data_IF_359435259440
#
_entry.id   IF_359435259440
#
_cell.length_a   1.000
_cell.length_b   1.000
_cell.length_c   1.000
_cell.angle_alpha   90.00
_cell.angle_beta   90.00
_cell.angle_gamma   90.00
#
_symmetry.space_group_name_H-M   'P 1'
#
loop_
_entity.id
_entity.type
_entity.pdbx_description
1 polymer ?
#
# COMPACT_ATOMS: atom_id res chain seq x y z
N UNK A 1 -4.36 19.39 4.14
CA UNK A 1 -4.27 17.91 5.57
C UNK A 1 -3.95 17.07 4.96
N UNK A 2 -2.75 16.46 5.46
CA UNK A 2 -2.33 15.07 4.45
C UNK A 2 -3.45 14.13 5.62
N UNK A 3 -3.75 13.03 4.86
CA UNK A 3 -4.84 11.67 5.83
C UNK A 3 -3.26 10.63 6.20
N UNK A 4 -4.13 9.77 6.72
CA UNK A 4 -2.94 8.78 6.78
C UNK A 4 -2.72 7.92 5.74
N UNK A 5 -1.28 7.41 6.15
CA UNK A 5 -1.24 6.21 5.12
C UNK A 5 -0.53 5.18 6.23
N UNK A 6 -1.40 4.25 6.04
CA UNK A 6 -1.32 2.58 6.69
C UNK A 6 -0.63 1.77 5.44
N UNK A 7 0.11 1.24 5.60
CA UNK A 7 1.41 0.07 4.92
C UNK A 7 1.04 -1.27 5.51
N UNK A 8 0.56 -1.92 4.95
CA UNK A 8 0.37 -3.54 5.60
C UNK A 8 1.00 -4.30 4.60
N UNK A 9 2.59 -4.74 4.88
CA UNK A 9 3.10 -5.34 4.15
C UNK A 9 3.36 -6.86 4.73
N UNK A 10 4.08 -7.85 4.16
CA UNK A 10 4.42 -8.90 4.83
C UNK A 10 4.31 -10.27 3.36
N UNK A 11 4.18 -11.35 3.40
CA UNK A 11 4.38 -12.26 2.74
C UNK A 11 3.28 -13.26 2.13
N UNK A 12 3.10 -13.26 1.11
CA UNK A 12 1.65 -13.78 0.42
C UNK A 12 1.51 -14.80 1.67
N UNK A 13 0.26 -15.03 2.01
CA UNK A 13 -0.43 -15.93 3.08
C UNK A 13 -0.45 -15.30 4.65
N UNK A 14 0.32 -14.50 5.38
CA UNK A 14 0.46 -13.92 6.22
C UNK A 14 -0.58 -13.32 6.35
N UNK A 15 -1.45 -12.67 6.00
CA UNK A 15 -3.00 -12.27 6.62
C UNK A 15 -3.07 -11.18 6.18
N UNK A 16 -2.14 -10.36 5.59
CA UNK A 16 -2.03 -8.84 5.01
C UNK A 16 -3.55 -8.42 4.74
N UNK A 17 -4.64 -9.09 3.98
CA UNK A 17 -5.80 -8.67 3.11
C UNK A 17 -6.92 -8.70 4.42
N UNK A 18 -7.07 -9.57 5.11
CA UNK A 18 -7.61 -9.89 6.35
C UNK A 18 -7.48 -8.93 7.86
N UNK A 19 -5.92 -8.45 7.42
CA UNK A 19 -5.94 -7.36 8.91
C UNK A 19 -5.98 -6.08 8.22
N UNK A 20 -6.13 -5.87 6.83
CA UNK A 20 -6.69 -4.71 5.80
C UNK A 20 -8.16 -4.37 6.26
N UNK A 21 -8.91 -5.14 6.07
CA UNK A 21 -10.17 -5.23 5.68
C UNK A 21 -10.70 -4.68 7.61
N UNK A 22 -9.91 -5.66 8.48
CA UNK A 22 -10.25 -5.12 9.59
C UNK A 22 -10.25 -3.65 10.14
N UNK A 23 -8.88 -3.35 9.92
CA UNK A 23 -8.74 -2.05 10.08
C UNK A 23 -9.83 -1.34 9.28
N UNK A 24 -9.65 -1.57 7.95
CA UNK A 24 -11.01 -0.61 7.60
C UNK A 24 -12.37 -0.45 7.96
N UNK A 25 -12.90 -1.67 8.71
CA UNK A 25 -13.95 -1.61 9.72
C UNK A 25 -14.05 -0.72 11.14
N UNK A 26 -12.88 -1.12 11.90
CA UNK A 26 -12.63 -0.14 12.56
C UNK A 26 -12.13 1.24 12.39
N UNK A 27 -11.91 1.84 11.61
CA UNK A 27 -12.23 3.23 10.97
C UNK A 27 -13.23 3.45 10.96
N UNK A 28 -14.15 2.99 9.98
CA UNK A 28 -15.20 3.06 9.34
C UNK A 28 -15.73 3.28 10.86
N UNK A 29 -16.05 2.24 11.87
CA UNK A 29 -16.79 2.50 13.36
C UNK A 29 -16.41 3.99 14.06
N UNK A 30 -15.59 4.32 13.99
CA UNK A 30 -14.38 5.30 14.32
C UNK A 30 -15.16 7.41 13.75
N UNK A 31 -16.38 6.80 12.49
CA UNK A 31 -16.44 7.96 11.55
C UNK A 31 -15.69 8.09 10.39
N UNK A 32 -14.79 7.37 10.39
CA UNK A 32 -13.52 8.01 8.79
C UNK A 32 -14.18 6.85 8.05
N UNK A 33 -13.62 7.39 6.16
CA UNK A 33 -14.03 6.67 5.29
C UNK A 33 -12.99 6.20 4.45
N UNK A 34 -11.74 5.21 5.41
CA UNK A 34 -10.76 4.97 4.37
C UNK A 34 -10.96 4.39 3.30
N UNK A 35 -9.58 4.90 2.39
CA UNK A 35 -9.71 3.93 1.04
C UNK A 35 -8.92 2.40 0.51
N UNK A 36 -9.09 1.55 1.12
CA UNK A 36 -8.26 0.56 0.90
C UNK A 36 -8.06 0.14 -0.29
N UNK A 37 -6.56 0.01 -0.32
CA UNK A 37 -5.92 -0.50 -1.76
C UNK A 37 -5.18 -1.81 -2.11
N UNK A 38 -5.68 -2.82 -2.04
CA UNK A 38 -5.04 -3.68 -2.12
C UNK A 38 -4.25 -4.10 -3.38
N UNK A 39 -3.14 -4.43 -3.02
CA UNK A 39 -1.78 -4.65 -4.32
C UNK A 39 -2.21 -5.34 -5.01
N UNK A 40 -2.90 -6.82 -4.81
CA UNK A 40 -3.13 -7.56 -6.10
C UNK A 40 -3.97 -7.11 -6.78
N UNK A 41 -5.07 -6.06 -6.36
CA UNK A 41 -6.40 -5.91 -7.04
C UNK A 41 -5.73 -4.85 -7.97
N UNK A 42 -4.65 -3.88 -7.64
CA UNK A 42 -3.94 -2.80 -8.36
C UNK A 42 -2.95 -3.30 -9.26
N UNK A 43 -2.83 -4.42 -9.45
CA UNK A 43 -1.75 -5.05 -10.34
C UNK A 43 -2.42 -5.62 -11.74
N UNK A 44 -3.88 -6.10 -11.18
CA UNK A 44 -4.93 -6.30 -12.14
C UNK A 44 -5.47 -5.03 -12.58
N UNK A 45 -5.81 -4.49 -12.33
CA UNK A 45 -6.16 -3.01 -12.92
C UNK A 45 -4.73 -2.38 -13.55
N UNK A 46 -3.66 -2.39 -12.97
CA UNK A 46 -2.71 -1.79 -14.13
C UNK A 46 -2.43 -2.94 -15.44
N UNK A 47 -2.92 -4.19 -15.15
CA UNK A 47 -2.52 -5.21 -16.39
C UNK A 47 -0.89 -5.53 -16.45
N UNK A 48 -0.19 -5.20 -15.06
CA UNK A 48 0.96 -5.85 -14.18
C UNK A 48 1.10 -7.16 -14.90
N UNK A 49 1.30 -7.70 -16.22
CA UNK A 49 1.70 -9.04 -16.16
C UNK A 49 3.04 -9.56 -15.75
N UNK A 50 3.38 -9.51 -14.63
CA UNK A 50 4.43 -9.69 -13.55
C UNK A 50 4.92 -11.24 -13.99
N UNK A 51 4.36 -11.91 -14.34
CA UNK A 51 4.31 -13.21 -15.26
C UNK A 51 5.18 -13.45 -16.52
N UNK A 52 4.60 -12.24 -17.14
CA UNK A 52 5.59 -11.81 -18.19
C UNK A 52 7.18 -11.19 -18.03
N UNK A 53 7.16 -10.39 -17.17
CA UNK A 53 8.26 -9.63 -16.80
C UNK A 53 8.99 -10.44 -16.04
N UNK A 54 10.00 -10.05 -16.07
CA UNK A 54 10.87 -11.13 -14.81
C UNK A 54 10.15 -10.37 -13.17
N UNK A 55 9.15 -11.46 -13.37
CA UNK A 55 8.79 -10.91 -11.41
C UNK A 55 9.39 -10.76 -10.46
N UNK A 56 10.61 -11.54 -11.01
CA UNK A 56 11.82 -11.89 -9.92
C UNK A 56 12.89 -10.46 -9.60
N UNK A 57 12.60 -9.66 -11.14
CA UNK A 57 13.37 -8.70 -11.06
C UNK A 57 12.86 -7.26 -10.45
N UNK A 58 14.29 -7.34 -9.13
CA UNK A 58 14.11 -6.28 -8.03
C UNK A 58 13.82 -5.01 -8.55
N UNK A 59 14.37 -4.72 -9.48
CA UNK A 59 14.08 -2.93 -10.10
C UNK A 59 12.59 -2.95 -10.53
N UNK A 60 12.35 -3.88 -11.33
CA UNK A 60 10.84 -4.07 -12.00
C UNK A 60 9.99 -3.83 -10.57
N UNK A 61 10.29 -4.87 -9.53
CA UNK A 61 8.97 -4.83 -8.67
C UNK A 61 9.16 -3.43 -7.04
N UNK A 62 10.37 -2.74 -7.63
CA UNK A 62 10.33 -1.45 -6.85
C UNK A 62 9.55 -0.45 -7.37
N UNK A 63 9.55 -0.64 -8.72
CA UNK A 63 8.92 0.71 -9.85
C UNK A 63 7.47 0.50 -9.44
N UNK A 64 7.00 -0.85 -9.30
CA UNK A 64 5.39 -1.37 -9.28
C UNK A 64 4.78 -0.95 -7.43
N UNK A 65 6.09 -1.18 -6.46
CA UNK A 65 5.70 -0.31 -5.41
C UNK A 65 6.24 0.90 -5.31
N UNK A 66 6.63 1.78 -5.72
CA UNK A 66 6.68 3.00 -5.92
C UNK A 66 5.62 3.52 -6.38
N UNK A 67 4.79 2.87 -7.30
CA UNK A 67 3.68 3.43 -7.65
C UNK A 67 2.11 3.36 -6.82
N UNK A 68 2.15 2.41 -6.13
CA UNK A 68 1.80 2.59 -4.91
C UNK A 68 1.55 3.42 -4.09
N UNK A 69 2.80 3.32 -3.87
CA UNK A 69 3.37 4.91 -2.65
C UNK A 69 2.61 5.87 -3.50
N UNK A 70 3.37 6.52 -4.70
CA UNK A 70 2.91 7.73 -4.95
C UNK A 70 1.27 8.02 -5.17
N UNK A 71 0.79 6.58 -5.55
CA UNK A 71 -1.03 6.66 -5.39
C UNK A 71 -1.44 7.17 -4.05
N UNK A 72 -1.05 6.50 -3.09
CA UNK A 72 -0.92 6.91 -1.52
C UNK A 72 -0.63 8.20 -1.60
N UNK A 73 0.19 8.60 -1.58
CA UNK A 73 0.55 10.32 -1.67
C UNK A 73 -0.34 11.23 -2.37
N UNK A 74 -0.72 11.15 -3.41
CA UNK A 74 -1.81 11.63 -4.13
C UNK A 74 -2.90 11.78 -3.28
N UNK A 75 -3.66 10.56 -2.60
CA UNK A 75 -4.87 10.49 -1.89
C UNK A 75 -4.74 11.09 -0.60
N UNK A 76 -3.68 10.53 0.12
CA UNK A 76 -3.90 11.19 1.47
C UNK A 76 -3.61 12.85 1.73
N UNK A 77 -2.96 13.05 0.13
CA UNK A 77 -2.68 14.61 -0.13
C UNK A 77 -4.08 15.49 0.09
N UNK A 78 -4.85 14.73 -0.23
CA UNK A 78 -6.71 15.12 -0.58
C UNK A 78 -7.07 15.14 1.21
N UNK A 79 -6.37 14.58 1.95
CA UNK A 79 -7.15 14.18 3.07
C UNK A 79 -7.61 12.68 3.50
N UNK A 80 -7.26 12.08 2.28
CA UNK A 80 -8.31 10.55 2.62
C UNK A 80 -7.10 9.77 3.57
N UNK A 81 -7.75 9.11 4.28
CA UNK A 81 -6.77 7.80 4.92
C UNK A 81 -6.77 6.55 4.03
N UNK A 82 -5.44 6.07 4.32
CA UNK A 82 -5.69 5.12 3.23
C UNK A 82 -4.65 3.62 3.60
N UNK A 83 -5.81 2.80 3.22
CA UNK A 83 -4.95 1.44 4.22
C UNK A 83 -4.61 0.62 2.74
N UNK A 84 -3.29 0.20 2.48
CA UNK A 84 -2.98 -0.37 1.62
C UNK A 84 -2.19 -1.76 1.86
N UNK A 85 -2.20 -3.05 1.38
CA UNK A 85 -1.95 -4.09 1.66
C UNK A 85 -1.13 -4.81 0.17
N UNK A 86 0.22 -4.76 0.70
CA UNK A 86 0.74 -5.19 -0.33
C UNK A 86 2.17 -5.69 -0.37
N UNK A 87 2.80 -6.68 -0.91
CA UNK A 87 4.13 -7.38 -0.83
C UNK A 87 5.02 -6.49 -1.08
N UNK A 88 5.75 -5.28 -0.81
CA UNK A 88 6.58 -4.60 -0.75
C UNK A 88 7.29 -4.40 0.30
N UNK A 89 8.26 -4.83 0.93
CA UNK A 89 9.19 -4.76 1.67
C UNK A 89 11.07 -4.53 1.55
N UNK A 90 11.00 -3.27 0.67
CA UNK A 90 12.33 -2.93 -0.22
C UNK A 90 12.31 -1.36 0.51
N UNK A 91 13.53 -1.55 0.82
CA UNK A 91 14.12 -0.38 2.17
C UNK A 91 14.00 0.54 1.13
N UNK A 92 13.85 0.89 -0.15
CA UNK A 92 13.97 1.78 -1.24
C UNK A 92 12.19 2.40 -0.71
N UNK A 93 11.46 2.04 -1.18
CA UNK A 93 10.07 2.24 -0.65
C UNK A 93 9.97 2.30 0.57
N UNK A 94 10.77 1.79 1.48
CA UNK A 94 10.21 2.66 2.99
C UNK A 94 10.81 4.05 3.51
N UNK A 95 12.34 3.80 3.12
CA UNK A 95 12.87 5.18 2.86
C UNK A 95 11.86 6.33 2.06
N UNK A 96 11.05 6.38 0.79
CA UNK A 96 10.88 7.12 -0.09
C UNK A 96 9.35 7.15 0.83
N UNK A 97 8.64 6.61 1.21
CA UNK A 97 7.52 6.81 2.36
C UNK A 97 7.68 7.88 3.20
N UNK A 98 8.76 7.41 4.09
CA UNK A 98 9.02 8.05 5.29
C UNK A 98 9.63 9.52 4.73
N UNK A 99 9.56 9.97 3.50
CA UNK A 99 9.75 11.03 3.26
C UNK A 99 9.11 12.28 2.92
N UNK A 100 8.05 11.41 2.02
CA UNK A 100 6.86 11.88 1.05
C UNK A 100 5.23 11.89 2.03
N UNK A 101 5.32 10.86 2.62
CA UNK A 101 3.78 10.44 3.64
C UNK A 101 3.91 10.68 4.86
N UNK A 102 3.33 12.13 5.05
CA UNK A 102 3.68 12.62 6.48
C UNK A 102 2.97 12.13 7.60
N UNK A 103 2.19 10.87 7.50
CA UNK A 103 1.34 10.62 8.15
C UNK A 103 1.32 8.98 8.12
N UNK A 104 2.85 8.77 7.75
CA UNK A 104 3.04 6.95 7.52
C UNK A 104 3.09 6.19 8.24
N UNK A 105 2.32 5.03 8.33
CA UNK A 105 3.02 3.89 9.55
C UNK A 105 2.64 2.94 8.77
N UNK A 106 3.52 1.53 8.88
CA UNK A 106 4.27 0.42 8.38
C UNK A 106 3.59 -0.82 9.43
N UNK A 107 2.98 -1.76 9.11
CA UNK A 107 2.47 -3.10 9.30
C UNK A 107 3.34 -4.42 9.01
N UNK A 108 4.27 -4.73 9.35
CA UNK A 108 5.00 -6.29 9.56
C UNK A 108 4.15 -7.33 9.30
N UNK A 109 3.30 -8.12 8.76
CA UNK A 109 3.01 -9.88 9.35
C UNK A 109 3.77 -10.34 8.62
#
# INVERSE_FOLDING_TARGET
>A
MFGQVIWITGLSGAGKTTLAKALVRELHKQGQNPILLDGEGLRKIFNLNVQQQNEFDRNARIKIALTYAQICQLLSSQGFTVVIATISMFKEIYIWNQKNLPKYFVVYL
#
